data_IF_614603700601
#
_entry.id   IF_614603700601
#
_cell.length_a   1.000
_cell.length_b   1.000
_cell.length_c   1.000
_cell.angle_alpha   90.00
_cell.angle_beta   90.00
_cell.angle_gamma   90.00
#
_symmetry.space_group_name_H-M   'P 1'
#
loop_
_entity.id
_entity.type
_entity.pdbx_description
1 polymer ?
#
# COMPACT_ATOMS: atom_id res chain seq x y z
N UNK A 1 21.49 -2.22 9.48
CA UNK A 1 20.58 -1.70 7.70
C UNK A 1 20.03 -2.81 7.98
N UNK A 2 18.52 -2.70 8.06
CA UNK A 2 17.47 -3.94 7.73
C UNK A 2 17.18 -4.31 6.34
N UNK A 3 16.76 -5.28 6.38
CA UNK A 3 16.28 -5.64 4.57
C UNK A 3 15.65 -4.42 3.80
N UNK A 4 14.30 -3.89 4.67
CA UNK A 4 13.58 -2.90 4.06
C UNK A 4 14.17 -1.55 3.78
N UNK A 5 15.22 -1.03 4.47
CA UNK A 5 16.01 0.22 4.65
C UNK A 5 16.89 -0.12 2.67
N UNK A 6 17.42 -1.75 3.07
CA UNK A 6 18.53 -2.04 1.77
C UNK A 6 17.09 -1.65 0.39
N UNK A 7 15.96 -2.61 0.31
CA UNK A 7 15.20 -2.53 -0.61
C UNK A 7 15.09 -0.91 -1.10
N UNK A 8 14.53 0.30 -0.45
CA UNK A 8 14.14 1.52 -0.36
C UNK A 8 15.24 2.32 -0.87
N UNK A 9 16.46 2.36 -0.52
CA UNK A 9 17.52 3.21 -0.81
C UNK A 9 18.05 2.43 -1.99
N UNK A 10 18.01 1.24 -2.67
CA UNK A 10 18.54 0.56 -4.31
C UNK A 10 16.89 1.34 -4.99
N UNK A 11 15.51 1.22 -4.49
CA UNK A 11 14.90 2.18 -5.53
C UNK A 11 15.10 3.28 -5.71
N UNK A 12 15.43 4.37 -4.43
CA UNK A 12 15.93 5.80 -4.38
C UNK A 12 16.91 5.86 -5.30
N UNK A 13 18.06 4.85 -5.32
CA UNK A 13 19.20 5.02 -6.32
C UNK A 13 19.16 4.74 -7.84
N UNK A 14 17.99 4.15 -8.16
CA UNK A 14 17.26 3.77 -9.67
C UNK A 14 17.06 5.14 -9.84
N UNK A 15 15.94 5.60 -9.04
CA UNK A 15 14.78 6.69 -9.51
C UNK A 15 16.12 7.81 -9.55
N UNK A 16 17.12 7.86 -8.85
CA UNK A 16 18.02 9.43 -8.95
C UNK A 16 17.97 10.11 -9.68
N UNK A 17 19.07 9.33 -10.72
CA UNK A 17 19.31 9.70 -12.19
C UNK A 17 17.82 10.15 -13.27
N UNK A 18 16.94 9.80 -12.91
CA UNK A 18 15.61 10.14 -13.69
C UNK A 18 15.09 11.50 -12.97
N UNK A 19 14.44 11.39 -11.54
CA UNK A 19 15.10 12.17 -11.36
C UNK A 19 15.36 13.67 -11.15
N UNK A 20 16.62 13.53 -11.11
CA UNK A 20 17.54 14.59 -11.92
C UNK A 20 17.51 15.39 -12.96
N UNK A 21 17.10 14.45 -14.04
CA UNK A 21 17.11 14.49 -15.34
C UNK A 21 16.17 15.61 -15.78
N UNK A 22 15.78 16.59 -16.79
CA UNK A 22 15.03 17.89 -16.66
C UNK A 22 13.75 17.57 -17.84
N UNK A 23 14.05 16.39 -18.24
CA UNK A 23 12.93 16.12 -19.69
C UNK A 23 11.69 14.99 -18.77
N UNK A 24 11.68 14.58 -17.68
CA UNK A 24 10.90 13.77 -16.92
C UNK A 24 10.57 12.16 -17.41
N UNK A 25 11.54 11.83 -18.19
CA UNK A 25 11.62 10.62 -18.32
C UNK A 25 12.16 9.94 -17.45
N UNK A 26 11.89 8.38 -16.87
CA UNK A 26 11.96 7.45 -16.39
C UNK A 26 12.74 5.78 -16.83
N UNK A 27 13.30 5.51 -16.41
CA UNK A 27 13.46 3.76 -16.58
C UNK A 27 12.41 3.24 -16.27
N UNK A 28 11.97 1.57 -16.76
CA UNK A 28 10.80 1.19 -16.67
C UNK A 28 10.33 0.83 -14.55
N UNK A 29 9.31 0.63 -14.35
CA UNK A 29 9.48 0.74 -12.72
C UNK A 29 9.78 -0.31 -12.39
N UNK A 30 10.67 -0.45 -10.90
CA UNK A 30 10.98 -1.24 -10.11
C UNK A 30 9.57 -2.03 -9.86
N UNK A 31 8.18 -0.73 -9.25
CA UNK A 31 7.30 -1.82 -8.47
C UNK A 31 6.00 -1.21 -9.51
N UNK A 32 5.10 -2.11 -9.47
CA UNK A 32 3.46 -2.42 -9.81
C UNK A 32 2.85 -2.59 -8.76
N UNK A 33 1.94 -1.81 -9.18
CA UNK A 33 0.58 -2.21 -8.24
C UNK A 33 -0.54 -2.43 -8.91
N UNK A 34 -1.11 -3.52 -9.36
CA UNK A 34 -2.12 -4.25 -9.77
C UNK A 34 -3.69 -4.29 -9.03
N UNK A 35 -4.58 -3.23 -9.25
CA UNK A 35 -5.85 -3.05 -8.93
C UNK A 35 -6.33 -4.42 -9.44
N UNK A 36 -6.74 -5.53 -9.38
CA UNK A 36 -7.06 -7.05 -10.13
C UNK A 36 -8.83 -6.45 -9.98
N UNK A 37 -9.43 -5.74 -9.11
CA UNK A 37 -10.79 -6.01 -9.08
C UNK A 37 -11.50 -4.66 -8.34
N UNK A 38 -12.61 -4.10 -8.77
CA UNK A 38 -13.10 -3.06 -7.48
C UNK A 38 -14.04 -4.19 -6.83
N UNK A 39 -14.52 -5.05 -7.18
CA UNK A 39 -15.38 -6.03 -6.05
C UNK A 39 -14.86 -6.51 -5.05
N UNK A 40 -15.45 -6.80 -3.79
CA UNK A 40 -15.38 -7.25 -2.09
C UNK A 40 -15.93 -8.08 -1.64
N UNK A 41 -15.64 -8.92 -1.16
CA UNK A 41 -16.78 -9.62 -0.27
C UNK A 41 -17.37 -8.69 0.93
N UNK A 42 -16.56 -7.12 1.30
CA UNK A 42 -16.62 -6.44 2.73
C UNK A 42 -16.60 -5.07 1.81
N UNK A 43 -17.36 -4.48 2.84
CA UNK A 43 -18.27 -3.09 2.76
C UNK A 43 -17.69 -2.32 4.16
N UNK A 44 -16.29 -2.30 4.26
CA UNK A 44 -15.64 -1.25 5.42
C UNK A 44 -16.06 -0.24 4.65
N UNK A 45 -16.59 1.04 5.91
CA UNK A 45 -16.76 2.46 6.05
C UNK A 45 -15.81 2.88 5.37
N UNK A 46 -14.62 2.41 5.74
CA UNK A 46 -13.25 3.62 5.29
C UNK A 46 -13.14 3.24 4.13
N UNK A 47 -13.51 2.67 3.33
CA UNK A 47 -12.75 1.88 1.94
C UNK A 47 -12.69 2.79 1.07
N UNK A 48 -11.89 2.99 0.18
CA UNK A 48 -11.60 3.76 -0.61
C UNK A 48 -12.21 3.40 -2.24
N UNK A 49 -12.55 2.43 -2.48
CA UNK A 49 -13.18 1.91 -3.43
C UNK A 49 -15.04 2.10 -4.47
N UNK A 50 -15.19 2.32 -2.74
CA UNK A 50 -16.48 3.10 -2.75
C UNK A 50 -17.84 2.45 -3.45
N UNK A 51 -18.11 2.98 -4.49
CA UNK A 51 -19.24 2.58 -5.46
C UNK A 51 -18.45 2.05 -6.77
N UNK A 52 -17.70 2.22 -7.35
CA UNK A 52 -16.90 1.35 -8.39
C UNK A 52 -17.12 -0.43 -8.26
N UNK A 53 -17.50 -0.44 -7.91
CA UNK A 53 -17.41 -1.90 -7.37
C UNK A 53 -18.32 -2.64 -9.23
N UNK A 54 -18.91 -1.53 -9.54
CA UNK A 54 -20.06 -2.33 -10.70
C UNK A 54 -19.16 -1.78 -12.41
N UNK A 55 -18.08 -1.21 -12.01
CA UNK A 55 -17.40 -1.21 -13.23
C UNK A 55 -16.92 -2.21 -14.31
N UNK A 56 -16.79 -1.88 -15.10
CA UNK A 56 -16.05 -3.01 -16.49
C UNK A 56 -14.42 -3.55 -15.41
N UNK A 57 -13.95 -4.60 -16.11
CA UNK A 57 -12.69 -5.04 -15.29
C UNK A 57 -12.25 -5.57 -16.30
N UNK A 58 -10.48 -5.31 -16.16
CA UNK A 58 -9.64 -6.07 -17.56
C UNK A 58 -9.99 -7.73 -17.11
N UNK A 59 -9.98 -8.11 -18.56
CA UNK A 59 -10.04 -9.52 -18.65
C UNK A 59 -8.71 -10.39 -18.25
N UNK A 60 -8.58 -11.43 -18.04
CA UNK A 60 -7.38 -12.86 -17.57
C UNK A 60 -6.09 -11.80 -18.67
N UNK A 61 -6.78 -12.15 -19.64
CA UNK A 61 -5.87 -12.46 -21.10
C UNK A 61 -5.16 -10.57 -21.41
N UNK A 62 -6.10 -10.00 -20.90
CA UNK A 62 -5.58 -8.52 -21.04
C UNK A 62 -4.62 -8.01 -19.75
N UNK A 63 -4.65 -9.06 -18.52
CA UNK A 63 -3.91 -8.92 -17.75
C UNK A 63 -2.29 -9.57 -17.85
N UNK A 64 -2.52 -10.60 -18.41
CA UNK A 64 -1.87 -11.40 -18.77
C UNK A 64 -0.58 -10.31 -20.11
N UNK A 65 -1.56 -9.96 -20.87
CA UNK A 65 -0.51 -9.13 -21.98
C UNK A 65 0.31 -8.12 -20.94
N UNK A 66 -0.56 -7.93 -20.15
CA UNK A 66 0.36 -6.89 -19.12
C UNK A 66 1.47 -7.01 -18.41
N UNK A 67 1.42 -8.19 -17.69
CA UNK A 67 2.67 -8.73 -16.91
C UNK A 67 3.81 -9.19 -17.74
N UNK A 68 3.21 -9.46 -19.11
CA UNK A 68 4.31 -9.81 -20.14
C UNK A 68 5.27 -8.62 -20.19
N UNK A 69 4.65 -7.78 -20.28
CA UNK A 69 5.05 -6.04 -21.00
C UNK A 69 6.53 -5.57 -19.11
N UNK A 70 6.24 -6.15 -18.36
CA UNK A 70 6.85 -5.60 -16.89
C UNK A 70 8.09 -6.33 -16.99
N UNK A 71 9.12 -5.45 -16.48
CA UNK A 71 10.63 -5.86 -16.30
C UNK A 71 10.65 -6.93 -15.60
N UNK A 72 11.41 -8.26 -15.32
CA UNK A 72 11.38 -9.43 -14.77
C UNK A 72 12.48 -9.04 -13.40
N UNK A 73 12.92 -8.28 -13.26
CA UNK A 73 13.05 -7.35 -11.79
C UNK A 73 12.76 -7.03 -11.01
N UNK A 74 11.42 -6.68 -11.37
CA UNK A 74 10.33 -5.07 -10.93
C UNK A 74 9.61 -6.71 -9.63
N UNK A 75 8.73 -5.98 -8.85
CA UNK A 75 8.36 -5.96 -7.95
C UNK A 75 6.54 -5.77 -7.82
N UNK A 76 6.03 -7.09 -7.67
CA UNK A 76 4.29 -6.68 -7.79
C UNK A 76 3.20 -6.69 -6.82
N UNK A 77 3.18 -5.83 -6.30
CA UNK A 77 1.45 -5.85 -5.55
C UNK A 77 0.23 -5.93 -6.31
N UNK A 78 -0.24 -7.47 -6.10
CA UNK A 78 -1.63 -7.63 -6.48
C UNK A 78 -2.36 -7.52 -5.31
N UNK A 79 -3.87 -6.29 -5.45
CA UNK A 79 -4.56 -5.75 -4.72
C UNK A 79 -5.77 -5.34 -5.14
N UNK A 80 -7.11 -4.56 -4.66
CA UNK A 80 -8.08 -4.41 -5.58
C UNK A 80 -9.04 -4.10 -4.34
N UNK A 81 -10.19 -4.61 -4.38
CA UNK A 81 -11.02 -4.42 -3.52
C UNK A 81 -10.94 -5.94 -2.49
N UNK A 82 -11.07 -6.82 -3.26
CA UNK A 82 -10.81 -8.45 -2.77
C UNK A 82 -10.03 -9.38 -4.24
N UNK A 83 -8.66 -9.04 -4.13
CA UNK A 83 -8.16 -9.90 -5.24
C UNK A 83 -8.39 -11.29 -5.34
N UNK A 84 -9.32 -12.47 -4.21
CA UNK A 84 -9.14 -13.26 -4.27
C UNK A 84 -10.52 -13.46 -4.38
N UNK A 85 -10.91 -12.73 -4.93
CA UNK A 85 -12.93 -13.16 -5.56
C UNK A 85 -12.58 -13.35 -6.78
N UNK A 86 -11.75 -12.96 -7.36
CA UNK A 86 -11.86 -13.37 -9.03
C UNK A 86 -11.51 -14.61 -9.18
N UNK A 87 -12.17 -15.34 -10.15
CA UNK A 87 -11.84 -16.73 -9.95
C UNK A 87 -10.47 -16.79 -10.95
N UNK A 88 -10.11 -16.16 -11.00
CA UNK A 88 -8.55 -16.16 -12.66
C UNK A 88 -7.53 -15.91 -11.31
N UNK A 89 -7.76 -15.17 -10.28
CA UNK A 89 -6.44 -15.11 -9.37
C UNK A 89 -5.23 -15.86 -9.71
N UNK A 90 -5.15 -16.84 -9.16
CA UNK A 90 -4.46 -17.95 -9.18
C UNK A 90 -3.96 -18.15 -10.65
N UNK A 91 -4.25 -17.88 -11.46
CA UNK A 91 -3.56 -18.05 -13.08
C UNK A 91 -3.09 -16.51 -13.07
N UNK A 92 -3.38 -15.87 -12.74
CA UNK A 92 -2.57 -14.25 -12.45
C UNK A 92 -1.68 -13.97 -12.10
N UNK A 93 -1.36 -15.00 -10.37
CA UNK A 93 -0.87 -15.10 -9.48
C UNK A 93 0.27 -15.88 -10.03
N UNK A 94 0.27 -17.07 -10.77
CA UNK A 94 1.11 -17.63 -11.02
C UNK A 94 2.13 -16.90 -12.04
N UNK A 95 1.17 -16.37 -13.37
CA UNK A 95 2.07 -15.91 -14.45
C UNK A 95 2.60 -14.74 -14.33
N UNK A 96 2.58 -13.89 -12.78
CA UNK A 96 3.09 -13.04 -12.33
C UNK A 96 4.10 -12.94 -11.89
N UNK A 97 4.31 -14.33 -11.04
CA UNK A 97 5.12 -14.78 -9.69
C UNK A 97 6.09 -15.32 -11.03
N UNK A 98 5.77 -16.12 -12.19
CA UNK A 98 6.66 -16.75 -13.17
C UNK A 98 7.60 -15.66 -13.67
N UNK A 99 6.92 -14.42 -14.35
CA UNK A 99 7.56 -13.21 -14.84
C UNK A 99 8.35 -12.59 -13.89
N UNK A 100 8.61 -12.45 -12.55
CA UNK A 100 9.03 -11.90 -11.40
C UNK A 100 10.05 -12.80 -10.12
N UNK A 101 10.20 -14.13 -10.63
CA UNK A 101 10.84 -14.55 -9.96
C UNK A 101 10.20 -14.57 -8.64
N UNK A 102 8.79 -14.44 -8.19
CA UNK A 102 8.66 -14.16 -7.00
C UNK A 102 8.80 -12.86 -6.31
N UNK A 103 9.23 -11.99 -6.95
CA UNK A 103 8.96 -10.78 -6.37
C UNK A 103 7.71 -10.22 -6.06
N UNK A 104 6.75 -10.62 -5.42
CA UNK A 104 5.50 -10.85 -5.54
C UNK A 104 4.82 -10.13 -4.07
N UNK A 105 3.94 -9.53 -3.88
CA UNK A 105 3.17 -9.43 -2.81
C UNK A 105 1.45 -9.97 -3.21
N UNK A 106 0.64 -9.98 -2.07
CA UNK A 106 -0.87 -9.77 -2.60
C UNK A 106 -1.63 -9.56 -0.96
N UNK A 107 -2.36 -8.18 -1.14
CA UNK A 107 -2.90 -7.91 -0.11
C UNK A 107 -4.09 -8.52 -0.15
N UNK A 108 -4.42 -9.06 0.85
CA UNK A 108 -6.20 -9.18 0.99
C UNK A 108 -6.68 -8.69 2.57
N UNK A 109 -8.28 -9.16 2.57
CA UNK A 109 -8.83 -9.43 3.47
C UNK A 109 -8.57 -10.77 4.46
N UNK A 110 -8.21 -11.17 3.97
CA UNK A 110 -7.89 -12.90 4.54
C UNK A 110 -8.96 -14.17 4.63
N UNK A 111 -9.95 -13.28 4.54
CA UNK A 111 -11.57 -14.34 4.55
C UNK A 111 -11.33 -15.61 3.45
N UNK A 112 -11.12 -15.48 2.59
CA UNK A 112 -10.85 -16.49 1.37
C UNK A 112 -9.99 -17.09 1.62
N UNK A 113 -9.06 -17.36 2.23
CA UNK A 113 -7.83 -17.90 1.92
C UNK A 113 -8.16 -19.33 2.26
N UNK A 114 -8.12 -20.03 1.94
CA UNK A 114 -8.35 -21.51 1.75
C UNK A 114 -6.89 -22.59 1.71
N UNK A 115 -7.29 -23.84 1.42
CA UNK A 115 -5.95 -24.40 1.35
C UNK A 115 -5.71 -24.76 -0.14
N UNK A 116 -6.41 -24.27 -1.31
CA UNK A 116 -6.27 -23.57 -2.86
C UNK A 116 -5.24 -22.98 -2.91
N UNK A 117 -5.47 -21.56 -2.22
CA UNK A 117 -5.08 -20.60 -2.22
C UNK A 117 -3.77 -20.34 -1.42
N UNK A 118 -3.79 -21.20 0.02
CA UNK A 118 -2.75 -21.44 0.16
C UNK A 118 -1.18 -22.45 -0.44
N UNK A 119 -1.97 -23.29 -1.04
CA UNK A 119 -0.81 -24.19 -1.93
C UNK A 119 -0.28 -23.76 -3.46
N UNK A 120 -1.28 -22.37 -3.84
CA UNK A 120 -0.88 -21.17 -4.86
C UNK A 120 -0.22 -20.93 -4.54
N UNK A 121 -0.05 -19.50 -3.52
CA UNK A 121 1.19 -18.98 -2.64
C UNK A 121 2.43 -19.67 -2.26
N UNK A 122 2.20 -21.05 -2.15
CA UNK A 122 3.26 -21.83 -1.97
C UNK A 122 4.08 -22.16 -2.99
N UNK A 123 3.68 -22.43 -4.17
CA UNK A 123 3.70 -23.01 -5.38
C UNK A 123 4.66 -21.65 -6.40
N UNK A 124 3.40 -20.67 -5.69
CA UNK A 124 4.32 -19.76 -6.47
C UNK A 124 5.41 -18.80 -5.73
N UNK A 125 5.98 -19.14 -4.62
CA UNK A 125 7.06 -18.68 -4.23
C UNK A 125 6.87 -17.55 -3.69
N UNK A 126 5.30 -16.52 -3.89
CA UNK A 126 5.50 -15.01 -3.34
C UNK A 126 6.14 -14.78 -2.34
N UNK A 127 6.77 -13.69 -2.41
CA UNK A 127 7.41 -13.01 -0.99
C UNK A 127 6.92 -12.78 0.01
N UNK A 128 5.72 -12.39 0.13
CA UNK A 128 5.28 -11.30 0.91
C UNK A 128 3.57 -11.64 0.69
N UNK A 129 2.75 -11.72 1.75
CA UNK A 129 1.18 -11.78 2.01
C UNK A 129 1.01 -10.45 3.11
N UNK A 130 0.06 -9.41 2.56
CA UNK A 130 -0.21 -8.61 3.32
C UNK A 130 -1.72 -9.00 3.89
N UNK A 131 -1.93 -8.92 5.03
CA UNK A 131 -2.83 -8.97 5.55
C UNK A 131 -3.55 -8.23 6.23
N UNK A 132 -5.27 -7.53 6.10
CA UNK A 132 -5.20 -6.08 6.31
C UNK A 132 -6.39 -6.66 7.78
N UNK A 133 -5.87 -6.20 9.39
CA UNK A 133 -6.35 -6.64 10.39
C UNK A 133 -6.72 -5.12 10.72
N UNK A 134 -8.05 -4.72 11.54
CA UNK A 134 -8.02 -3.52 11.63
C UNK A 134 -9.03 -3.45 13.20
N UNK A 135 -8.47 -4.18 14.07
CA UNK A 135 -8.48 -4.69 15.58
C UNK A 135 -8.00 -5.98 15.85
N UNK A 136 -8.69 -5.76 16.95
CA UNK A 136 -8.17 -7.52 17.53
C UNK A 136 -10.00 -8.31 18.21
N UNK A 137 -10.04 -9.37 17.72
CA UNK A 137 -11.34 -9.77 18.13
C UNK A 137 -12.33 -9.31 17.54
N UNK A 138 -13.28 -9.40 18.11
CA UNK A 138 -14.64 -8.34 17.51
C UNK A 138 -14.97 -6.75 16.83
N UNK A 139 -13.72 -6.71 17.34
CA UNK A 139 -13.39 -4.79 17.18
C UNK A 139 -12.66 -4.79 15.50
N UNK A 140 -11.93 -6.05 15.01
CA UNK A 140 -11.99 -6.34 13.39
C UNK A 140 -12.97 -6.67 12.55
N UNK A 141 -14.19 -7.02 13.80
CA UNK A 141 -15.61 -7.43 12.96
C UNK A 141 -16.31 -6.07 12.32
N UNK A 142 -16.17 -5.24 13.36
CA UNK A 142 -17.17 -3.69 13.73
C UNK A 142 -16.53 -3.01 12.85
N UNK A 143 -15.25 -3.01 12.79
CA UNK A 143 -14.21 -2.12 11.60
C UNK A 143 -14.33 -2.60 10.40
N UNK A 144 -14.49 -3.80 9.82
CA UNK A 144 -14.47 -4.17 8.58
C UNK A 144 -16.06 -4.57 8.64
N UNK A 145 -17.19 -4.43 9.21
CA UNK A 145 -18.50 -4.09 8.95
C UNK A 145 -19.00 -5.65 8.63
N UNK A 146 -18.99 -6.70 9.42
CA UNK A 146 -18.87 -8.21 9.22
C UNK A 146 -18.54 -9.12 10.66
N UNK A 147 -19.81 -9.87 10.90
CA UNK A 147 -19.59 -10.45 11.90
C UNK A 147 -18.83 -11.60 11.82
N UNK A 148 -18.28 -12.34 12.64
CA UNK A 148 -17.32 -14.00 12.34
C UNK A 148 -16.14 -14.20 11.47
N UNK A 149 -15.78 -12.79 11.19
CA UNK A 149 -14.54 -12.41 10.18
C UNK A 149 -13.02 -12.93 11.28
N UNK A 150 -13.17 -12.39 11.84
CA UNK A 150 -11.80 -12.65 12.87
C UNK A 150 -11.38 -14.49 12.99
N UNK A 151 -12.34 -14.93 13.60
CA UNK A 151 -12.18 -16.34 14.04
C UNK A 151 -12.15 -17.39 12.54
N UNK A 152 -12.42 -16.76 11.61
CA UNK A 152 -12.47 -17.27 9.64
C UNK A 152 -10.41 -16.92 9.80
N UNK A 153 -10.36 -15.30 9.70
CA UNK A 153 -9.16 -15.35 9.55
C UNK A 153 -8.06 -16.17 10.39
N UNK A 154 -8.59 -16.22 11.77
CA UNK A 154 -7.35 -17.02 12.45
C UNK A 154 -7.03 -17.88 12.21
N UNK A 155 -8.30 -19.12 11.99
CA UNK A 155 -8.30 -20.52 11.38
C UNK A 155 -7.53 -20.60 10.47
N UNK A 156 -7.74 -19.33 9.12
CA UNK A 156 -7.05 -19.41 7.75
C UNK A 156 -5.27 -19.55 8.31
N UNK A 157 -4.92 -18.79 9.25
CA UNK A 157 -3.62 -18.41 9.50
C UNK A 157 -3.01 -19.74 10.34
N UNK A 158 -3.62 -20.47 10.94
CA UNK A 158 -3.48 -21.46 11.50
C UNK A 158 -3.03 -22.69 10.48
N UNK A 159 -4.00 -23.06 9.76
CA UNK A 159 -4.25 -23.75 8.47
C UNK A 159 -2.80 -23.51 7.92
N UNK A 160 -2.31 -22.37 7.14
CA UNK A 160 -1.51 -21.58 6.67
C UNK A 160 0.23 -21.86 7.33
N UNK A 161 -0.03 -21.66 8.32
CA UNK A 161 1.19 -21.77 9.47
C UNK A 161 1.85 -23.21 9.99
N UNK A 162 0.53 -24.45 9.67
CA UNK A 162 0.91 -25.94 9.62
C UNK A 162 1.49 -26.39 8.76
N UNK A 163 1.36 -25.31 7.26
CA UNK A 163 2.47 -25.79 6.48
C UNK A 163 4.15 -25.47 6.45
N UNK A 164 4.57 -26.50 5.60
CA UNK A 164 6.31 -26.44 6.11
C UNK A 164 6.60 -24.98 5.25
N UNK A 165 6.11 -24.41 4.59
CA UNK A 165 6.56 -23.52 3.70
C UNK A 165 5.15 -22.62 3.86
N UNK A 166 5.54 -21.10 3.76
CA UNK A 166 4.66 -19.99 3.53
C UNK A 166 5.35 -18.79 3.21
N UNK A 167 4.81 -17.92 2.84
CA UNK A 167 5.29 -16.07 2.63
C UNK A 167 5.38 -15.44 3.76
N UNK A 168 6.14 -14.53 3.23
CA UNK A 168 6.65 -13.53 4.44
C UNK A 168 4.64 -13.29 4.88
N UNK A 169 4.85 -12.61 6.33
CA UNK A 169 3.55 -12.32 6.42
C UNK A 169 3.78 -11.03 6.98
N UNK A 170 2.92 -9.83 6.18
CA UNK A 170 2.73 -8.50 7.02
C UNK A 170 1.30 -8.11 7.16
N UNK A 171 0.84 -8.20 8.61
CA UNK A 171 -0.43 -7.74 9.28
C UNK A 171 -0.83 -5.99 8.90
N UNK A 172 -1.26 -5.87 7.99
CA UNK A 172 -1.74 -4.49 7.72
C UNK A 172 -2.87 -3.88 8.49
N UNK A 173 -2.78 -2.84 9.57
CA UNK A 173 -3.81 -2.28 10.37
C UNK A 173 -3.97 -0.92 10.22
N UNK A 174 -5.54 -0.19 10.23
CA UNK A 174 -5.09 1.49 9.80
C UNK A 174 -5.96 1.59 11.19
N UNK A 175 -5.00 3.22 12.16
CA UNK A 175 -5.66 3.20 13.18
C UNK A 175 -6.85 3.81 13.29
N UNK A 176 -7.95 3.50 13.81
CA UNK A 176 -8.99 4.23 14.24
C UNK A 176 -9.34 4.43 15.74
N UNK A 177 -9.88 5.45 16.11
CA UNK A 177 -10.38 5.78 17.27
C UNK A 177 -10.84 4.63 18.21
N UNK A 178 -11.35 3.50 18.06
CA UNK A 178 -11.82 2.12 18.76
C UNK A 178 -10.59 0.89 18.85
N UNK A 179 -9.63 1.72 17.91
CA UNK A 179 -8.70 -0.22 18.22
C UNK A 179 -7.33 0.56 18.31
N UNK A 180 -7.22 1.36 18.99
CA UNK A 180 -5.28 1.93 19.50
C UNK A 180 -4.84 0.69 20.81
N UNK A 181 -5.49 0.25 22.21
CA UNK A 181 -5.55 -0.89 22.91
C UNK A 181 -5.21 -2.29 21.84
N UNK A 182 -6.07 -2.71 20.73
CA UNK A 182 -5.64 -3.62 19.81
C UNK A 182 -4.39 -3.83 19.70
N UNK A 183 -3.84 -2.59 19.29
CA UNK A 183 -2.62 -2.64 18.47
C UNK A 183 -1.30 -3.51 19.17
N UNK A 184 -1.24 -3.30 20.71
CA UNK A 184 -0.58 -4.42 21.42
C UNK A 184 -0.99 -5.68 21.21
N UNK A 185 -2.30 -5.86 21.21
CA UNK A 185 -2.13 -7.58 21.21
C UNK A 185 -2.65 -8.15 19.69
N UNK A 186 -2.33 -6.75 18.87
CA UNK A 186 -2.48 -7.20 17.18
C UNK A 186 -0.87 -7.47 17.50
N UNK A 187 0.41 -6.94 18.15
CA UNK A 187 1.46 -6.84 18.57
C UNK A 187 1.46 -8.46 19.01
N UNK A 188 1.95 -8.66 19.61
CA UNK A 188 1.63 -10.16 20.49
C UNK A 188 1.09 -11.02 19.78
N UNK A 189 0.18 -11.18 19.02
CA UNK A 189 -0.53 -12.15 18.30
C UNK A 189 0.56 -12.08 16.90
N UNK A 190 0.83 -11.33 16.28
CA UNK A 190 1.71 -11.65 15.06
C UNK A 190 3.29 -12.63 15.50
N UNK A 191 3.63 -12.07 16.73
CA UNK A 191 4.82 -12.50 17.06
C UNK A 191 4.56 -13.83 17.51
N UNK A 192 3.67 -14.28 18.10
CA UNK A 192 3.53 -15.23 18.87
C UNK A 192 2.86 -16.68 17.83
N UNK A 193 2.31 -16.06 16.10
CA UNK A 193 2.00 -16.51 14.90
C UNK A 193 3.72 -16.60 14.19
N UNK A 194 4.49 -16.03 14.75
CA UNK A 194 5.77 -15.78 13.95
C UNK A 194 5.90 -14.93 12.45
N UNK A 195 4.68 -14.20 13.03
CA UNK A 195 4.46 -12.88 11.38
C UNK A 195 6.28 -11.93 11.58
N UNK A 196 6.06 -11.95 10.02
CA UNK A 196 7.16 -11.14 9.84
C UNK A 196 7.02 -9.40 10.17
N UNK A 197 6.03 -9.29 9.83
CA UNK A 197 5.69 -7.73 10.01
C UNK A 197 4.28 -7.36 10.85
N UNK A 198 3.81 -5.97 11.47
CA UNK A 198 2.81 -5.57 11.79
C UNK A 198 3.49 -3.85 11.03
N UNK A 199 2.49 -3.48 10.80
CA UNK A 199 2.51 -2.71 9.24
C UNK A 199 1.20 -1.06 9.86
N UNK A 200 1.67 -0.68 10.44
CA UNK A 200 0.37 0.37 11.24
C UNK A 200 0.59 1.65 10.18
N UNK A 201 -0.98 1.79 9.65
CA UNK A 201 -1.48 3.34 9.03
C UNK A 201 -2.28 4.18 9.64
N UNK A 202 -2.11 5.54 8.98
CA UNK A 202 -2.86 6.44 9.66
C UNK A 202 -4.09 6.16 8.33
N UNK A 203 -5.35 6.38 8.78
CA UNK A 203 -6.73 6.92 8.21
C UNK A 203 -6.25 7.96 7.66
N UNK A 204 -6.42 7.99 6.50
CA UNK A 204 -6.67 9.30 4.97
C UNK A 204 -7.62 9.92 4.78
N UNK A 205 -7.84 11.46 4.29
CA UNK A 205 -8.82 11.34 4.36
C UNK A 205 -9.26 10.76 2.87
N UNK A 206 -10.70 10.37 3.20
CA UNK A 206 -11.44 10.11 1.82
C UNK A 206 -11.27 10.88 0.47
N UNK A 207 -10.94 11.75 0.05
CA UNK A 207 -11.09 12.91 -0.74
C UNK A 207 -10.06 12.48 -1.66
N UNK A 208 -8.99 11.64 -1.34
CA UNK A 208 -8.39 10.85 -2.35
C UNK A 208 -8.83 10.17 -2.63
N UNK A 209 -10.50 9.90 -3.16
CA UNK A 209 -10.98 8.60 -3.98
C UNK A 209 -10.23 8.78 -5.09
N UNK A 210 -9.93 8.35 -6.10
CA UNK A 210 -9.97 7.58 -7.02
C UNK A 210 -10.84 8.96 -8.07
N UNK A 211 -12.44 8.57 -7.88
CA UNK A 211 -13.15 9.35 -8.56
C UNK A 211 -12.73 10.94 -8.77
N UNK A 212 -12.40 11.44 -7.68
CA UNK A 212 -12.66 12.68 -7.40
C UNK A 212 -11.17 13.64 -8.37
N UNK A 213 -10.45 12.50 -9.08
CA UNK A 213 -9.25 12.52 -9.22
C UNK A 213 -8.57 12.66 -11.21
N UNK A 214 -10.20 13.21 -11.65
CA UNK A 214 -10.00 13.48 -12.65
C UNK A 214 -9.40 15.08 -13.25
N UNK A 215 -7.71 15.03 -12.83
CA UNK A 215 -7.39 16.34 -12.74
C UNK A 215 -7.42 17.02 -14.23
N UNK A 216 -7.35 17.94 -14.84
CA UNK A 216 -7.22 18.39 -15.62
C UNK A 216 -6.41 19.46 -15.48
N UNK A 217 -6.62 20.12 -14.20
CA UNK A 217 -5.96 21.06 -13.72
C UNK A 217 -4.83 20.42 -12.41
N UNK A 218 -3.05 20.57 -12.49
CA UNK A 218 -2.29 20.34 -11.76
C UNK A 218 -1.98 20.64 -10.49
N UNK A 219 -2.98 20.92 -9.46
CA UNK A 219 -3.11 21.38 -8.31
C UNK A 219 -4.02 20.58 -7.41
N UNK A 220 -4.02 19.58 -6.80
CA UNK A 220 -5.06 19.31 -5.97
C UNK A 220 -5.00 20.16 -4.63
N UNK A 221 -5.95 21.25 -4.58
CA UNK A 221 -6.29 21.91 -3.78
C UNK A 221 -6.54 21.45 -2.73
N UNK A 222 -5.82 20.76 -1.41
CA UNK A 222 -5.87 19.77 -0.60
C UNK A 222 -6.28 20.73 0.86
N UNK A 223 -7.76 20.80 1.13
CA UNK A 223 -8.55 21.17 2.54
C UNK A 223 -8.19 19.79 3.49
N UNK A 224 -7.02 19.66 3.59
CA UNK A 224 -6.78 18.23 4.32
C UNK A 224 -6.86 18.70 5.97
N UNK A 225 -7.99 19.48 6.36
CA UNK A 225 -8.19 19.41 7.90
C UNK A 225 -8.54 18.12 8.33
N UNK A 226 -7.79 17.30 8.60
CA UNK A 226 -7.78 16.47 9.61
C UNK A 226 -6.96 16.27 11.11
N UNK A 227 -7.49 16.96 12.09
CA UNK A 227 -6.89 17.47 13.64
C UNK A 227 -6.85 16.20 13.70
N UNK A 228 -6.30 15.78 14.63
CA UNK A 228 -5.30 14.61 15.12
C UNK A 228 -6.53 13.64 15.45
N UNK A 229 -7.21 14.76 16.98
CA UNK A 229 -7.53 14.86 17.62
C UNK A 229 -9.34 14.14 17.39
N UNK A 230 -9.39 14.06 15.95
CA UNK A 230 -10.65 13.41 15.09
C UNK A 230 -10.70 11.71 14.96
N UNK A 231 -9.17 11.09 15.37
CA UNK A 231 -9.02 9.72 14.46
C UNK A 231 -8.52 8.74 15.73
N UNK A 232 -7.56 9.20 16.86
CA UNK A 232 -7.41 8.79 17.83
C UNK A 232 -6.58 10.13 19.25
N UNK A 233 -6.85 9.33 20.16
CA UNK A 233 -5.88 9.73 21.51
C UNK A 233 -4.59 10.12 21.21
N UNK A 234 -3.15 11.42 21.31
CA UNK A 234 -1.91 11.20 20.77
C UNK A 234 -1.15 10.50 22.10
N UNK A 235 -1.51 11.06 23.17
CA UNK A 235 -1.49 10.78 24.54
C UNK A 235 -1.26 9.01 24.79
N UNK A 236 -2.37 8.45 24.35
CA UNK A 236 -2.84 7.17 24.71
C UNK A 236 -2.21 6.24 22.90
N UNK A 237 -1.81 6.97 22.10
CA UNK A 237 -0.84 6.54 20.85
C UNK A 237 0.58 6.50 21.66
N UNK A 238 0.96 7.30 22.40
CA UNK A 238 1.87 7.45 22.62
C UNK A 238 2.69 5.91 23.92
N UNK A 239 1.54 5.86 24.60
CA UNK A 239 1.81 5.11 25.89
C UNK A 239 1.46 3.51 24.99
N UNK A 240 0.82 3.07 23.62
CA UNK A 240 0.20 2.05 23.23
C UNK A 240 1.70 1.23 22.54
N UNK A 241 2.45 2.60 21.70
CA UNK A 241 3.48 2.41 20.95
C UNK A 241 4.62 1.83 21.81
N UNK A 242 4.89 2.59 23.25
CA UNK A 242 6.30 2.49 24.23
C UNK A 242 5.83 1.08 24.59
N UNK A 243 4.56 0.35 25.21
CA UNK A 243 4.32 -1.25 25.41
C UNK A 243 4.69 -1.80 24.05
N UNK A 244 4.47 -1.48 22.88
CA UNK A 244 4.87 -2.25 22.04
C UNK A 244 6.49 -2.40 21.91
N UNK A 245 7.04 -1.81 21.85
CA UNK A 245 8.70 -1.69 21.84
C UNK A 245 9.57 -2.10 22.83
N UNK A 246 8.43 -1.94 24.18
CA UNK A 246 9.10 -2.99 25.38
C UNK A 246 8.71 -4.10 25.28
N UNK A 247 8.19 -4.91 24.26
CA UNK A 247 7.72 -5.87 24.03
C UNK A 247 9.01 -6.63 23.21
N UNK A 248 10.06 -8.16 23.78
CA UNK A 248 10.93 -8.25 22.98
C UNK A 248 10.54 -9.47 22.02
N UNK A 249 9.84 -9.11 21.07
CA UNK A 249 9.12 -9.80 19.88
C UNK A 249 10.12 -9.82 18.71
N UNK A 250 9.92 -10.37 17.75
CA UNK A 250 10.70 -10.63 16.83
C UNK A 250 10.15 -9.94 15.55
N UNK A 251 8.83 -9.93 15.46
CA UNK A 251 7.81 -9.40 14.21
C UNK A 251 8.36 -7.56 14.44
N UNK A 252 8.38 -6.91 13.08
CA UNK A 252 8.99 -5.56 12.69
C UNK A 252 7.88 -4.52 12.78
N UNK A 253 7.89 -3.77 13.27
CA UNK A 253 7.00 -2.29 13.21
C UNK A 253 7.32 -1.59 12.57
N UNK A 254 6.34 -1.47 11.30
CA UNK A 254 6.23 -0.46 10.10
C UNK A 254 5.52 0.12 10.41
N UNK A 255 5.64 1.62 9.58
CA UNK A 255 4.75 3.02 9.72
C UNK A 255 4.45 3.15 7.94
N UNK A 256 3.04 4.09 7.61
CA UNK A 256 2.95 4.43 6.73
C UNK A 256 2.00 5.61 6.77
N UNK A 257 2.98 6.62 6.65
CA UNK A 257 3.82 6.66 6.42
C UNK A 257 5.45 6.39 7.12
N UNK A 258 6.58 6.35 6.79
CA UNK A 258 7.74 5.58 6.97
C UNK A 258 8.61 5.82 7.97
N UNK A 259 7.69 6.06 9.58
CA UNK A 259 8.15 6.90 10.45
C UNK A 259 9.16 6.28 11.14
N UNK A 260 9.79 5.20 10.87
CA UNK A 260 10.11 3.84 11.48
C UNK A 260 11.47 4.43 10.73
N UNK A 261 12.06 5.10 10.10
CA UNK A 261 12.94 5.48 9.35
C UNK A 261 13.65 6.97 10.26
N UNK A 262 12.67 7.51 11.11
CA UNK A 262 13.03 8.54 11.83
C UNK A 262 14.22 7.97 12.99
N UNK A 263 14.93 8.86 13.51
CA UNK A 263 15.75 8.44 14.39
C UNK A 263 14.58 8.51 15.83
N UNK A 264 13.90 9.18 15.87
CA UNK A 264 12.53 9.13 16.65
C UNK A 264 10.94 9.03 16.36
N UNK A 265 10.71 8.41 15.81
CA UNK A 265 9.41 7.52 15.66
C UNK A 265 8.07 8.53 16.30
N UNK A 266 8.21 8.59 17.68
CA UNK A 266 7.28 8.97 18.06
C UNK A 266 7.20 10.81 17.94
N UNK A 267 8.36 11.16 18.15
CA UNK A 267 8.07 12.87 18.01
C UNK A 267 8.12 13.25 16.66
N UNK A 268 8.39 11.96 15.50
CA UNK A 268 8.16 12.66 14.18
C UNK A 268 6.44 12.36 14.01
N UNK A 269 5.85 11.21 14.02
CA UNK A 269 4.70 11.44 14.38
C UNK A 269 3.70 12.30 14.19
N UNK A 270 3.83 12.71 15.86
CA UNK A 270 3.78 13.75 16.62
C UNK A 270 3.50 15.39 15.35
N UNK A 271 5.33 15.63 15.64
CA UNK A 271 5.21 16.39 14.54
C UNK A 271 4.49 16.73 13.42
N UNK A 272 3.90 15.61 12.55
CA UNK A 272 3.56 15.76 11.13
C UNK A 272 1.93 15.40 11.09
N UNK A 273 1.36 15.10 12.96
CA UNK A 273 -0.09 15.44 12.40
C UNK A 273 -0.36 17.05 13.39
N UNK A 274 0.25 17.32 14.19
CA UNK A 274 0.62 18.70 14.12
C UNK A 274 0.82 19.87 13.93
N UNK A 275 1.37 19.48 12.23
CA UNK A 275 2.16 20.71 11.11
C UNK A 275 0.61 21.34 11.40
N UNK A 276 1.00 22.75 10.99
CA UNK A 276 0.48 24.00 10.83
C UNK A 276 -0.63 23.72 9.00
N UNK A 277 -1.59 24.12 8.98
CA UNK A 277 -2.03 24.14 7.71
C UNK A 277 -1.19 24.60 6.37
N UNK A 278 -0.59 25.63 6.71
CA UNK A 278 0.18 25.85 5.47
C UNK A 278 1.46 25.81 5.69
N UNK A 279 1.88 25.24 6.49
CA UNK A 279 3.61 24.57 6.49
C UNK A 279 3.55 23.74 5.21
N UNK A 280 4.86 23.85 4.38
CA UNK A 280 5.25 22.87 2.91
C UNK A 280 5.58 21.59 3.74
N UNK A 281 4.86 20.50 3.05
CA UNK A 281 5.38 19.49 3.64
C UNK A 281 6.70 18.73 2.86
N UNK A 282 6.88 19.45 1.81
CA UNK A 282 8.41 19.26 1.94
C UNK A 282 9.95 19.85 2.45
N UNK A 283 9.35 20.80 3.91
CA UNK A 283 9.98 20.86 4.82
C UNK A 283 10.03 19.45 5.80
N UNK A 284 9.17 18.94 5.75
CA UNK A 284 9.27 17.63 6.70
C UNK A 284 9.37 16.55 5.98
N UNK A 285 9.50 16.05 4.62
CA UNK A 285 9.81 14.75 4.07
C UNK A 285 10.53 15.23 2.95
N UNK A 286 10.95 14.46 2.44
CA UNK A 286 12.10 13.82 1.44
C UNK A 286 11.78 14.08 0.47
N UNK A 287 11.91 14.73 -0.71
CA UNK A 287 11.17 14.44 -2.21
C UNK A 287 11.01 13.23 -2.60
N UNK A 288 9.37 13.23 -3.11
CA UNK A 288 9.45 11.49 -3.38
C UNK A 288 9.47 11.34 -5.25
N UNK A 289 10.57 10.33 -5.09
CA UNK A 289 10.62 9.56 -6.01
C UNK A 289 9.94 8.50 -6.58
N UNK A 290 8.75 8.26 -5.63
CA UNK A 290 8.05 7.19 -6.31
C UNK A 290 7.30 6.90 -7.78
N UNK A 291 7.10 7.97 -7.96
CA UNK A 291 6.38 8.75 -9.67
C UNK A 291 7.42 7.98 -10.73
N UNK A 292 8.56 8.19 -10.14
CA UNK A 292 10.15 7.75 -11.23
C UNK A 292 10.44 6.18 -11.45
N UNK A 293 10.10 5.41 -10.05
CA UNK A 293 10.01 4.19 -10.01
C UNK A 293 9.10 3.04 -9.87
N UNK A 294 7.42 3.74 -9.95
CA UNK A 294 5.91 2.86 -9.49
C UNK A 294 5.37 3.15 -10.71
N UNK A 295 4.65 2.77 -10.81
CA UNK A 295 3.37 2.41 -12.03
C UNK A 295 2.05 1.86 -11.01
N UNK A 296 0.61 2.61 -10.73
CA UNK A 296 0.02 1.38 -10.65
C UNK A 296 -1.22 1.41 -11.93
N UNK A 297 -1.97 0.63 -11.73
CA UNK A 297 -2.87 0.25 -13.22
C UNK A 297 -4.31 -0.48 -12.34
N UNK A 298 -5.33 0.31 -12.50
CA UNK A 298 -7.07 0.24 -12.18
C UNK A 298 -7.34 -1.18 -12.64
N UNK A 299 -8.71 -1.60 -12.17
CA UNK A 299 -9.22 -2.53 -12.97
C UNK A 299 -9.66 -2.44 -14.24
N UNK A 300 -9.96 -1.08 -14.78
CA UNK A 300 -10.36 -0.73 -15.98
C UNK A 300 -9.28 -0.82 -17.03
N UNK A 301 -7.88 -0.61 -16.30
CA UNK A 301 -6.68 -0.37 -17.36
C UNK A 301 -6.13 0.96 -17.05
N UNK A 302 -6.37 1.65 -16.51
CA UNK A 302 -5.74 2.94 -16.17
C UNK A 302 -4.73 3.12 -15.56
N UNK A 303 -3.87 4.03 -15.76
CA UNK A 303 -2.15 3.89 -15.59
C UNK A 303 -2.47 5.23 -14.43
N UNK A 304 -1.69 5.30 -13.65
CA UNK A 304 -1.38 6.32 -12.80
C UNK A 304 -0.02 6.30 -11.84
N UNK A 305 0.18 7.40 -12.16
CA UNK A 305 2.02 7.57 -11.23
C UNK A 305 1.50 7.49 -9.78
N UNK A 306 0.95 7.82 -9.23
CA UNK A 306 0.58 7.90 -7.55
C UNK A 306 -1.32 7.38 -7.78
N UNK A 307 -1.81 7.81 -6.91
CA UNK A 307 -2.84 8.09 -6.42
C UNK A 307 -3.86 9.09 -6.62
N UNK A 308 -2.66 9.80 -7.67
CA UNK A 308 -3.95 11.04 -7.90
C UNK A 308 -4.04 11.40 -9.33
N UNK A 309 -3.43 10.87 -10.59
CA UNK A 309 -3.63 11.13 -11.92
C UNK A 309 -3.55 9.74 -13.09
N UNK A 310 -4.97 10.29 -13.23
CA UNK A 310 -5.09 9.29 -14.72
C UNK A 310 -3.97 9.86 -16.06
N UNK A 311 -3.23 8.39 -16.37
CA UNK A 311 -2.61 9.20 -17.59
C UNK A 311 -3.14 8.64 -18.54
N UNK A 312 -3.24 7.25 -18.92
CA UNK A 312 -3.58 6.87 -20.28
C UNK A 312 -4.14 5.41 -19.73
N UNK A 313 -5.02 4.43 -20.91
CA UNK A 313 -5.09 3.41 -20.49
C UNK A 313 -4.39 2.21 -21.80
N UNK A 314 -3.98 1.14 -20.74
CA UNK A 314 -3.57 0.18 -21.12
C UNK A 314 -3.77 -0.77 -22.23
N UNK A 315 -5.35 -0.80 -22.50
CA UNK A 315 -5.60 -0.77 -24.12
C UNK A 315 -5.38 -0.08 -24.95
N UNK A 316 -4.98 0.75 -25.12
CA UNK A 316 -4.50 1.70 -26.05
C UNK A 316 -2.90 1.58 -26.24
N UNK A 317 -2.34 1.59 -25.25
CA UNK A 317 -0.96 1.89 -25.67
C UNK A 317 0.08 0.96 -24.41
N UNK A 318 1.49 0.61 -24.92
CA UNK A 318 1.80 -0.05 -23.88
C UNK A 318 2.53 0.45 -22.87
N UNK A 319 3.12 -0.19 -21.77
CA UNK A 319 3.20 0.33 -20.57
C UNK A 319 4.17 1.22 -20.13
N UNK A 320 5.53 1.34 -21.64
CA UNK A 320 6.65 1.61 -21.47
C UNK A 320 5.97 2.91 -22.33
N UNK A 321 5.10 3.29 -23.21
CA UNK A 321 4.66 4.34 -23.65
C UNK A 321 3.97 5.16 -22.79
N UNK A 322 3.33 4.33 -21.63
CA UNK A 322 2.11 5.34 -20.80
C UNK A 322 3.15 5.46 -19.78
N UNK A 323 4.70 4.91 -19.22
CA UNK A 323 5.12 5.80 -18.22
C UNK A 323 6.00 6.84 -18.33
N UNK A 324 6.24 7.21 -19.90
CA UNK A 324 6.60 8.19 -20.71
C UNK A 324 6.35 8.99 -21.47
N UNK A 325 5.19 8.50 -21.25
CA UNK A 325 3.74 9.75 -21.94
C UNK A 325 4.24 11.63 -21.48
N UNK A 326 3.54 12.17 -22.49
CA UNK A 326 3.84 13.43 -22.10
C UNK A 326 3.27 14.26 -20.73
N UNK A 327 2.27 13.00 -20.54
CA UNK A 327 1.66 13.47 -18.78
C UNK A 327 2.16 13.30 -17.87
N UNK A 328 2.73 11.87 -18.07
CA UNK A 328 3.23 11.31 -16.79
C UNK A 328 4.67 12.10 -16.70
N UNK A 329 5.43 12.45 -17.52
CA UNK A 329 6.17 13.59 -17.33
C UNK A 329 5.97 14.35 -17.32
N UNK A 330 4.99 15.31 -17.56
CA UNK A 330 4.93 16.63 -17.21
C UNK A 330 4.60 16.43 -15.46
N UNK A 331 3.50 15.24 -14.75
CA UNK A 331 3.36 15.04 -13.54
C UNK A 331 4.86 15.08 -12.61
N UNK A 332 5.67 14.29 -13.40
CA UNK A 332 7.40 14.57 -12.86
C UNK A 332 7.77 15.48 -12.69
N UNK A 333 7.72 16.87 -13.64
CA UNK A 333 8.60 17.68 -13.97
C UNK A 333 7.83 18.61 -12.31
N UNK A 334 6.43 18.49 -12.51
CA UNK A 334 5.11 19.68 -11.40
C UNK A 334 6.25 19.31 -9.97
N UNK A 335 5.61 17.94 -9.96
CA UNK A 335 6.28 17.32 -8.37
C UNK A 335 7.61 18.02 -7.81
N UNK A 336 8.65 16.98 -9.18
CA UNK A 336 9.92 18.03 -8.81
C UNK A 336 9.70 19.99 -8.32
N UNK A 337 9.27 20.54 -9.62
CA UNK A 337 9.07 22.04 -9.46
C UNK A 337 8.10 22.38 -8.19
N UNK A 338 7.48 21.54 -7.36
CA UNK A 338 6.99 21.69 -5.98
C UNK A 338 7.86 21.32 -4.69
N UNK A 339 9.10 21.05 -5.23
CA UNK A 339 10.21 20.85 -4.02
C UNK A 339 9.86 19.47 -3.69
N UNK A 340 9.48 18.62 -4.78
CA UNK A 340 9.28 16.96 -4.24
C UNK A 340 7.92 16.26 -3.70
N UNK A 341 6.98 17.64 -3.59
CA UNK A 341 5.63 17.05 -2.48
C UNK A 341 4.69 17.82 -3.10
N UNK A 342 3.22 17.60 -3.22
CA UNK A 342 2.13 18.24 -3.62
C UNK A 342 1.46 18.19 -2.37
N UNK A 343 0.69 19.56 -1.64
CA UNK A 343 -0.24 19.36 -1.00
C UNK A 343 -0.72 17.97 -0.86
N UNK A 344 -1.24 17.53 -1.81
CA UNK A 344 -1.79 16.17 -1.67
C UNK A 344 -1.39 15.52 -1.30
N UNK A 345 0.30 15.61 -0.42
CA UNK A 345 0.60 14.17 -0.20
C UNK A 345 0.67 14.50 1.11
N UNK A 346 -0.12 15.11 2.05
CA UNK A 346 0.16 15.38 3.40
C UNK A 346 -0.39 14.13 4.00
N UNK A 347 -0.55 13.17 3.62
CA UNK A 347 -1.33 11.87 4.01
C UNK A 347 -0.87 10.90 3.80
N UNK A 348 0.17 10.52 2.71
CA UNK A 348 0.55 9.97 1.70
C UNK A 348 1.28 8.70 2.38
N UNK A 349 1.15 7.26 2.47
CA UNK A 349 1.40 6.47 2.64
C UNK A 349 3.55 5.64 2.64
N UNK A 350 3.67 6.59 1.17
CA UNK A 350 4.58 6.31 0.61
C UNK A 350 6.08 7.81 0.86
N UNK A 351 5.62 8.80 1.89
CA UNK A 351 6.62 9.46 2.68
C UNK A 351 7.40 9.01 3.37
N UNK A 352 8.13 9.90 3.32
CA UNK A 352 9.82 9.09 4.22
C UNK A 352 10.17 10.89 4.44
N UNK A 353 10.13 10.66 6.23
CA UNK A 353 10.82 11.97 6.77
C UNK A 353 11.98 12.35 6.29
N UNK A 354 12.15 13.58 6.63
CA UNK A 354 13.65 14.01 6.81
C UNK A 354 14.43 14.01 7.77
N UNK A 355 16.04 13.45 8.30
CA UNK A 355 16.55 13.43 9.69
C UNK A 355 16.49 15.04 10.33
#
# INVERSE_FOLDING_TARGET
MNLSNLFDLGRNLYALPAYNDKSGLAPMPLRYFFELTYRCNLNCPYCYVGDDRKKDELTTDEWFKIIDQIPWYSFVTLVGGEPLIRKDFIDILMRTSKKTFGKLNVVSNGILINDEIIDAFIKSKMMLLSVSLDGYGENHNINRNKDGIWDKIMNNFDNMNSRSKRPMIDIKTIVLENNLDDLVKLYKMCDEKKFNFLSISFLRNNNLKQNSVLFDSFVPEFNANYPIEKYFDMEHFKEVYNEIEGIKGKTKLRFSPKFEYSENPLETIEKFFKLPEDMPINEIYKPCTYPYNNMMINPEGFVYPCLSQKIGNVKEKSLKELFNASHYCCFRKNLKASGGTFGACQMCCELTPKE
#
